data_IF_157440235300
#
_entry.id   IF_157440235300
#
_cell.length_a   1.000
_cell.length_b   1.000
_cell.length_c   1.000
_cell.angle_alpha   90.00
_cell.angle_beta   90.00
_cell.angle_gamma   90.00
#
_symmetry.space_group_name_H-M   'P 1'
#
loop_
_entity.id
_entity.type
_entity.pdbx_description
1 polymer ?
#
# COMPACT_ATOMS: atom_id res chain seq x y z
N UNK A 1 -28.67 -4.65 3.85
CA UNK A 1 -27.92 -5.16 3.40
C UNK A 1 -27.41 -3.75 2.18
N UNK A 2 -26.86 -2.63 2.33
CA UNK A 2 -27.24 -1.54 1.44
C UNK A 2 -26.47 -1.49 -0.05
N UNK A 3 -26.52 -2.49 -1.42
CA UNK A 3 -26.10 -2.43 -2.03
C UNK A 3 -25.58 -1.83 -2.78
N UNK A 4 -26.14 -0.61 -3.01
CA UNK A 4 -25.80 0.76 -3.48
C UNK A 4 -24.28 1.49 -3.02
N UNK A 5 -24.35 1.17 -1.50
CA UNK A 5 -23.34 1.61 -0.58
C UNK A 5 -21.33 0.81 -1.20
N UNK A 6 -22.14 -0.35 -1.16
CA UNK A 6 -20.89 -1.18 -1.55
C UNK A 6 -20.62 -1.03 -3.19
N UNK A 7 -21.22 -0.75 -3.60
CA UNK A 7 -20.85 -0.85 -5.46
C UNK A 7 -20.33 0.63 -5.77
N UNK A 8 -20.71 1.71 -4.88
CA UNK A 8 -19.70 3.13 -4.94
C UNK A 8 -18.59 2.65 -4.23
N UNK A 9 -17.98 2.12 -3.28
CA UNK A 9 -16.85 1.74 -2.50
C UNK A 9 -15.90 1.17 -3.30
N UNK A 10 -16.42 0.15 -3.96
CA UNK A 10 -15.59 -0.95 -4.93
C UNK A 10 -15.43 -0.54 -6.57
N UNK A 11 -16.16 1.04 -6.23
CA UNK A 11 -15.88 1.77 -8.16
C UNK A 11 -14.71 2.96 -7.68
N UNK A 12 -14.70 3.60 -6.46
CA UNK A 12 -13.75 4.42 -5.59
C UNK A 12 -12.27 3.61 -5.90
N UNK A 13 -12.40 2.35 -5.13
CA UNK A 13 -11.07 1.91 -5.04
C UNK A 13 -10.66 1.21 -6.67
N UNK A 14 -11.39 0.84 -7.43
CA UNK A 14 -10.57 0.87 -8.42
C UNK A 14 -10.30 2.20 -9.37
N UNK A 15 -11.16 3.14 -8.98
CA UNK A 15 -11.00 4.60 -9.51
C UNK A 15 -9.20 4.93 -9.01
N UNK A 16 -9.03 4.34 -7.41
CA UNK A 16 -7.54 5.07 -7.30
C UNK A 16 -6.67 4.03 -7.46
N UNK A 17 -6.95 2.58 -7.82
CA UNK A 17 -5.75 1.37 -8.35
C UNK A 17 -5.51 2.55 -9.60
N UNK A 18 -6.34 2.38 -10.37
CA UNK A 18 -6.50 3.07 -12.10
C UNK A 18 -5.10 4.16 -11.96
N UNK A 19 -5.54 5.38 -11.15
CA UNK A 19 -4.73 6.40 -11.15
C UNK A 19 -3.29 5.92 -10.49
N UNK A 20 -2.91 5.06 -9.56
CA UNK A 20 -2.00 4.41 -8.88
C UNK A 20 -1.49 3.74 -10.13
N UNK A 21 -2.04 3.20 -10.88
CA UNK A 21 -1.24 2.20 -11.96
C UNK A 21 -0.98 3.60 -13.08
N UNK A 22 -1.72 4.51 -13.81
CA UNK A 22 -1.21 5.60 -14.82
C UNK A 22 -0.61 6.16 -14.02
N UNK A 23 0.23 6.60 -12.44
CA UNK A 23 1.06 7.25 -12.10
C UNK A 23 2.47 6.25 -12.26
N UNK A 24 2.28 5.26 -11.96
CA UNK A 24 3.64 4.41 -12.11
C UNK A 24 3.86 4.21 -13.59
N UNK A 25 3.26 4.26 -14.45
CA UNK A 25 3.67 4.15 -16.22
C UNK A 25 3.67 5.26 -16.40
N UNK A 26 3.55 6.68 -16.22
CA UNK A 26 4.14 7.91 -16.62
C UNK A 26 5.20 8.39 -16.47
N UNK A 27 5.76 7.72 -15.17
CA UNK A 27 6.78 7.86 -14.78
C UNK A 27 7.75 7.08 -15.04
N UNK A 28 7.57 5.77 -15.63
CA UNK A 28 7.93 4.64 -15.87
C UNK A 28 9.26 4.30 -14.99
N UNK A 29 8.11 3.95 -13.57
CA UNK A 29 8.83 3.26 -12.42
C UNK A 29 9.63 2.09 -12.59
N UNK A 30 8.94 1.22 -13.21
CA UNK A 30 9.26 -0.36 -13.74
C UNK A 30 11.02 -0.05 -14.58
N UNK A 31 11.37 0.65 -15.06
CA UNK A 31 12.37 1.38 -15.58
C UNK A 31 13.76 2.16 -15.09
N UNK A 32 12.81 2.91 -14.28
CA UNK A 32 13.89 3.52 -13.05
C UNK A 32 14.29 2.13 -11.82
N UNK A 33 12.94 1.55 -11.26
CA UNK A 33 13.74 0.35 -10.67
C UNK A 33 14.62 -0.43 -11.19
N UNK A 34 14.66 -0.77 -12.19
CA UNK A 34 15.37 -1.51 -12.91
C UNK A 34 16.71 -0.85 -12.82
N UNK A 35 16.94 -0.01 -13.16
CA UNK A 35 18.21 1.04 -13.98
C UNK A 35 18.66 1.33 -12.18
N UNK A 36 18.40 1.64 -11.50
CA UNK A 36 18.80 2.02 -9.58
C UNK A 36 18.96 0.55 -9.51
N UNK A 37 19.10 -0.98 -9.78
CA UNK A 37 19.73 -1.88 -9.54
C UNK A 37 18.53 -2.79 -8.41
N UNK A 38 17.16 -2.11 -8.10
CA UNK A 38 16.35 -2.65 -7.81
C UNK A 38 15.27 -4.29 -9.02
N UNK A 39 16.02 -5.10 -8.80
CA UNK A 39 15.86 -6.27 -9.86
C UNK A 39 14.98 -7.48 -8.81
N UNK A 40 14.51 -8.09 -9.07
CA UNK A 40 13.47 -9.07 -8.35
C UNK A 40 14.67 -10.32 -8.56
N UNK A 41 14.41 -10.60 -7.17
CA UNK A 41 15.72 -12.05 -7.18
C UNK A 41 15.36 -13.39 -7.31
N UNK A 42 13.99 -13.02 -6.85
CA UNK A 42 12.77 -14.57 -7.29
C UNK A 42 11.14 -14.16 -7.13
N UNK A 43 10.56 -14.75 -7.33
CA UNK A 43 9.16 -14.69 -7.30
C UNK A 43 8.92 -13.23 -7.85
N UNK A 44 7.24 -12.52 -7.07
CA UNK A 44 7.02 -11.28 -7.42
C UNK A 44 8.11 -10.07 -8.17
N UNK A 45 7.48 -9.59 -9.32
CA UNK A 45 8.25 -8.08 -9.86
C UNK A 45 8.38 -7.35 -9.15
N UNK A 46 10.04 -6.65 -9.33
CA UNK A 46 10.10 -5.44 -8.05
C UNK A 46 8.80 -4.22 -8.57
N UNK A 47 8.17 -3.63 -9.41
CA UNK A 47 7.47 -2.61 -9.71
C UNK A 47 6.33 -3.08 -8.98
N UNK A 48 5.59 -4.50 -8.94
CA UNK A 48 4.31 -5.25 -8.30
C UNK A 48 4.77 -4.74 -6.81
N UNK A 49 5.57 -5.57 -5.82
CA UNK A 49 5.82 -5.07 -4.46
C UNK A 49 5.78 -3.80 -4.41
N UNK A 50 6.70 -2.78 -4.99
CA UNK A 50 6.78 -1.22 -5.29
C UNK A 50 5.15 -0.77 -5.19
N UNK A 51 4.11 -1.16 -6.16
CA UNK A 51 3.16 -0.36 -6.25
C UNK A 51 2.26 -1.28 -5.28
N UNK A 52 2.49 -2.47 -4.49
CA UNK A 52 1.53 -2.18 -2.93
C UNK A 52 1.85 -1.53 -1.93
N UNK A 53 3.80 -1.61 -1.92
CA UNK A 53 4.03 -0.87 -0.76
C UNK A 53 3.30 0.65 -0.90
N UNK A 54 3.36 1.08 -2.01
CA UNK A 54 2.88 2.45 -2.48
C UNK A 54 1.47 2.74 -2.47
N UNK A 55 0.80 1.79 -2.86
CA UNK A 55 -0.49 1.86 -2.57
C UNK A 55 -1.43 2.30 -1.24
N UNK A 56 -0.31 1.56 -0.42
CA UNK A 56 -0.93 1.42 1.30
C UNK A 56 -1.68 2.40 1.94
N UNK A 57 -1.02 3.77 1.61
CA UNK A 57 -1.42 4.63 2.86
C UNK A 57 -2.27 5.33 1.77
N UNK A 58 -2.75 5.40 0.41
CA UNK A 58 -4.13 6.09 -0.18
C UNK A 58 -4.81 4.75 0.09
N UNK A 59 -5.04 3.31 0.09
CA UNK A 59 -5.93 2.41 0.48
C UNK A 59 -6.59 2.85 2.11
N UNK A 60 -6.44 3.38 2.78
CA UNK A 60 -5.88 4.05 4.17
C UNK A 60 -5.20 2.48 5.08
N UNK A 61 -4.82 1.82 4.44
CA UNK A 61 -3.69 0.74 5.35
C UNK A 61 -2.34 1.18 5.32
N UNK A 62 -2.23 1.52 7.59
CA UNK A 62 -0.67 2.17 7.54
C UNK A 62 -0.07 0.68 8.20
N UNK A 63 1.13 0.70 7.47
CA UNK A 63 2.29 -0.10 8.38
C UNK A 63 2.55 0.11 9.67
N UNK A 64 2.27 1.05 10.19
CA UNK A 64 1.84 1.11 11.63
C UNK A 64 1.19 0.72 12.45
N UNK A 65 0.07 -0.44 12.06
CA UNK A 65 -0.71 -1.59 12.39
C UNK A 65 0.07 -2.05 13.64
N UNK A 66 0.79 -1.65 14.63
CA UNK A 66 2.02 -2.13 15.78
C UNK A 66 2.54 -1.36 16.79
N UNK A 67 1.97 0.07 16.88
CA UNK A 67 2.23 0.67 17.99
C UNK A 67 0.93 1.26 18.09
N UNK A 68 0.12 0.49 19.57
CA UNK A 68 -1.03 1.31 20.29
C UNK A 68 -0.68 1.84 20.64
N UNK A 69 -0.49 3.57 21.24
CA UNK A 69 0.10 3.99 22.31
C UNK A 69 -1.48 3.87 23.03
N UNK A 70 -1.41 3.25 23.94
CA UNK A 70 -2.42 2.97 25.44
C UNK A 70 -1.62 4.10 26.34
N UNK A 71 -2.29 5.29 26.72
CA UNK A 71 -2.13 6.17 27.42
C UNK A 71 -1.70 5.81 28.81
N UNK A 72 -2.79 4.35 29.36
CA UNK A 72 -2.64 4.12 30.63
C UNK A 72 -1.50 3.29 30.80
N UNK A 73 -0.75 2.78 30.12
CA UNK A 73 0.26 1.53 30.45
C UNK A 73 1.60 2.88 30.41
N UNK A 74 2.26 2.88 32.06
CA UNK A 74 3.07 3.95 32.33
C UNK A 74 4.69 3.31 31.63
N UNK A 75 5.05 2.88 30.97
CA UNK A 75 5.68 2.02 29.98
C UNK A 75 5.50 1.96 28.15
N UNK A 76 5.78 3.08 27.47
CA UNK A 76 6.03 2.39 25.98
C UNK A 76 6.66 1.16 25.48
N UNK A 77 6.27 0.48 25.48
CA UNK A 77 6.11 -1.01 24.62
C UNK A 77 5.25 -0.72 23.26
N UNK A 78 6.31 -0.66 22.29
CA UNK A 78 6.31 -1.14 20.69
C UNK A 78 5.90 -2.16 20.60
N UNK A 79 4.29 -3.11 20.84
CA UNK A 79 4.22 -4.19 20.63
C UNK A 79 3.68 -4.59 19.43
N UNK A 80 4.24 -5.14 18.42
CA UNK A 80 3.81 -5.64 17.24
C UNK A 80 3.21 -6.78 17.46
N UNK A 81 1.87 -7.17 16.77
CA UNK A 81 0.81 -7.89 17.07
C UNK A 81 0.74 -8.84 15.63
N UNK A 82 0.74 -10.37 16.10
CA UNK A 82 0.50 -10.82 14.56
C UNK A 82 -0.52 -10.94 13.59
#
# INVERSE_FOLDING_TARGET
MNHTQNYLEQQEAKRLQNRISSFLEDFKFGTLLSGSGIRKLRGAKSLAVFTTIFSLPFCGVNFSRGIVNNPELAFGKDAAYE
#
